data_IF_975741163163
#
_entry.id   IF_975741163163
#
_cell.length_a   1.000
_cell.length_b   1.000
_cell.length_c   1.000
_cell.angle_alpha   90.00
_cell.angle_beta   90.00
_cell.angle_gamma   90.00
#
_symmetry.space_group_name_H-M   'P 1'
#
loop_
_entity.id
_entity.type
_entity.pdbx_description
1 polymer ?
#
# COMPACT_ATOMS: atom_id res chain seq x y z
N UNK A 1 -22.58 27.54 -56.25
CA UNK A 1 -21.44 27.06 -54.65
C UNK A 1 -20.77 25.91 -54.64
N UNK A 2 -20.23 24.88 -54.39
CA UNK A 2 -20.04 24.03 -54.29
C UNK A 2 -20.09 23.78 -53.12
N UNK A 3 -20.69 22.83 -52.62
CA UNK A 3 -21.20 22.58 -51.35
C UNK A 3 -21.04 21.01 -50.30
N UNK A 4 -19.90 20.85 -51.51
CA UNK A 4 -19.70 19.28 -50.94
C UNK A 4 -17.72 19.48 -51.02
N UNK A 5 -17.26 18.32 -49.87
CA UNK A 5 -16.04 18.23 -49.69
C UNK A 5 -15.24 17.40 -50.57
N UNK A 6 -14.38 17.39 -50.94
CA UNK A 6 -13.13 16.53 -51.59
C UNK A 6 -12.31 15.19 -50.81
N UNK A 7 -11.85 14.18 -51.32
CA UNK A 7 -11.56 13.69 -49.78
C UNK A 7 -9.98 14.58 -49.50
N UNK A 8 -9.47 15.03 -50.31
CA UNK A 8 -8.03 15.35 -49.87
C UNK A 8 -8.48 17.13 -48.98
N UNK A 9 -9.70 17.58 -49.33
CA UNK A 9 -9.66 18.78 -48.54
C UNK A 9 -10.23 18.42 -47.15
N UNK A 10 -10.63 17.10 -47.14
CA UNK A 10 -11.07 16.76 -45.81
C UNK A 10 -9.81 16.67 -45.14
N UNK A 11 -8.39 15.79 -45.78
CA UNK A 11 -7.49 15.14 -45.29
C UNK A 11 -6.31 16.37 -45.05
N UNK A 12 -6.04 17.13 -45.92
CA UNK A 12 -5.42 18.68 -45.39
C UNK A 12 -5.91 19.31 -44.35
N UNK A 13 -7.08 19.83 -44.41
CA UNK A 13 -8.03 20.18 -42.74
C UNK A 13 -7.78 19.43 -41.44
N UNK A 14 -7.59 18.00 -41.28
CA UNK A 14 -7.64 17.19 -40.76
C UNK A 14 -5.97 17.30 -40.72
N UNK A 15 -5.36 17.11 -41.32
CA UNK A 15 -3.90 16.62 -40.52
C UNK A 15 -3.38 15.59 -41.33
N UNK A 16 -4.36 14.36 -42.40
CA UNK A 16 -4.13 13.26 -42.32
C UNK A 16 -4.40 13.00 -43.65
N UNK A 17 -3.50 11.48 -43.91
CA UNK A 17 -3.35 11.73 -44.72
C UNK A 17 -4.76 10.91 -45.71
N UNK A 18 -4.73 11.11 -47.28
CA UNK A 18 -5.89 10.95 -47.76
C UNK A 18 -6.55 9.32 -47.95
N UNK A 19 -5.32 8.70 -47.77
CA UNK A 19 -5.56 7.23 -47.29
C UNK A 19 -6.88 7.02 -46.48
N UNK A 20 -6.07 7.62 -45.25
CA UNK A 20 -6.80 7.16 -43.51
C UNK A 20 -8.39 7.81 -43.85
N UNK A 21 -8.83 8.99 -44.66
CA UNK A 21 -10.20 9.37 -45.23
C UNK A 21 -10.75 8.34 -45.96
N UNK A 22 -10.48 8.22 -46.98
CA UNK A 22 -10.82 6.70 -47.91
C UNK A 22 -10.99 5.51 -47.63
N UNK A 23 -9.99 4.96 -46.84
CA UNK A 23 -10.10 3.59 -46.63
C UNK A 23 -10.40 3.37 -45.26
N UNK A 24 -10.25 3.88 -43.97
CA UNK A 24 -10.38 3.96 -42.81
C UNK A 24 -11.56 4.92 -42.20
N UNK A 25 -11.91 6.34 -42.63
CA UNK A 25 -13.08 6.67 -41.68
C UNK A 25 -14.53 6.50 -42.93
N UNK A 26 -13.60 5.56 -44.11
CA UNK A 26 -15.15 5.03 -44.92
C UNK A 26 -15.69 4.02 -44.15
N UNK A 27 -14.61 3.19 -43.63
CA UNK A 27 -14.85 1.22 -43.23
C UNK A 27 -15.27 1.66 -42.23
N UNK A 28 -15.38 2.75 -41.04
CA UNK A 28 -16.32 3.29 -39.74
C UNK A 28 -17.42 3.72 -40.07
N UNK A 29 -17.93 4.01 -41.20
CA UNK A 29 -19.47 4.56 -42.12
C UNK A 29 -19.26 5.81 -41.92
N UNK A 30 -18.21 6.83 -42.34
CA UNK A 30 -18.38 7.94 -42.87
C UNK A 30 -18.95 8.38 -44.35
N UNK A 31 -19.89 9.23 -44.34
CA UNK A 31 -20.56 9.61 -45.49
C UNK A 31 -19.68 10.19 -46.59
N UNK A 32 -19.87 9.32 -47.79
CA UNK A 32 -19.09 9.64 -49.03
C UNK A 32 -19.06 11.49 -49.27
N UNK A 33 -17.65 11.73 -49.34
CA UNK A 33 -17.48 13.19 -49.60
C UNK A 33 -18.49 13.76 -51.05
N UNK A 34 -18.22 12.68 -52.44
CA UNK A 34 -19.14 13.30 -53.49
C UNK A 34 -20.49 13.52 -52.94
N UNK A 35 -21.09 12.45 -52.17
CA UNK A 35 -22.82 12.26 -51.88
C UNK A 35 -23.46 12.97 -50.94
N UNK A 36 -22.62 13.29 -49.66
CA UNK A 36 -23.14 14.07 -48.12
C UNK A 36 -22.97 15.49 -48.62
N UNK A 37 -23.14 16.00 -47.69
CA UNK A 37 -22.92 17.90 -47.88
C UNK A 37 -22.12 18.26 -47.32
N UNK A 38 -21.29 19.14 -46.29
CA UNK A 38 -20.39 19.83 -46.24
C UNK A 38 -20.43 19.37 -44.79
N UNK A 39 -22.15 19.74 -44.15
CA UNK A 39 -22.30 19.78 -42.35
C UNK A 39 -22.55 18.61 -42.08
N UNK A 40 -22.87 17.61 -42.44
CA UNK A 40 -23.38 16.35 -42.80
C UNK A 40 -21.80 15.24 -42.44
N UNK A 41 -20.60 15.57 -42.90
CA UNK A 41 -19.34 15.10 -42.71
C UNK A 41 -18.67 15.77 -41.65
N UNK A 42 -18.50 17.39 -41.17
CA UNK A 42 -18.47 17.81 -40.22
C UNK A 42 -18.65 17.46 -38.80
N UNK A 43 -20.30 17.04 -39.10
CA UNK A 43 -20.84 16.28 -38.07
C UNK A 43 -19.93 15.15 -37.49
N UNK A 44 -20.07 14.47 -38.65
CA UNK A 44 -19.26 12.68 -38.59
C UNK A 44 -18.12 13.00 -37.96
N UNK A 45 -16.91 14.38 -38.12
CA UNK A 45 -15.63 14.41 -38.17
C UNK A 45 -15.54 14.25 -36.19
N UNK A 46 -16.88 15.71 -36.29
CA UNK A 46 -16.79 15.85 -34.52
C UNK A 46 -17.13 14.38 -33.66
N UNK A 47 -17.87 13.76 -33.97
CA UNK A 47 -18.59 12.98 -33.31
C UNK A 47 -17.92 11.65 -33.05
N UNK A 48 -17.29 11.08 -34.31
CA UNK A 48 -16.60 10.01 -34.32
C UNK A 48 -15.05 10.13 -34.42
N UNK A 49 -14.63 11.26 -34.36
CA UNK A 49 -12.83 11.60 -34.49
C UNK A 49 -12.46 12.68 -32.82
N UNK A 50 -13.12 13.65 -33.22
CA UNK A 50 -12.47 14.64 -32.09
C UNK A 50 -12.78 14.75 -30.21
N UNK A 51 -14.50 14.07 -30.45
CA UNK A 51 -15.45 13.94 -29.18
C UNK A 51 -14.65 12.59 -28.50
N UNK A 52 -14.23 11.47 -29.42
CA UNK A 52 -13.48 10.21 -28.69
C UNK A 52 -11.91 10.36 -28.54
N UNK A 53 -11.53 11.52 -29.14
CA UNK A 53 -10.31 12.16 -28.31
C UNK A 53 -10.17 12.73 -27.25
N UNK A 54 -11.41 13.77 -27.07
CA UNK A 54 -12.14 14.49 -25.97
C UNK A 54 -12.12 14.14 -24.79
N UNK A 55 -12.90 12.89 -24.91
CA UNK A 55 -13.81 12.42 -23.69
C UNK A 55 -12.90 10.78 -23.61
N UNK A 56 -11.28 10.89 -23.89
CA UNK A 56 -10.78 9.52 -23.17
C UNK A 56 -10.59 9.55 -21.91
N UNK A 57 -11.95 9.13 -21.24
CA UNK A 57 -11.52 8.64 -19.65
C UNK A 57 -10.20 8.40 -19.40
N UNK A 58 -10.25 7.70 -19.59
CA UNK A 58 -8.18 7.70 -19.71
C UNK A 58 -7.71 9.05 -18.78
N UNK A 59 -7.65 9.82 -19.09
CA UNK A 59 -7.17 11.13 -18.16
C UNK A 59 -7.26 10.86 -17.13
N UNK A 60 -8.84 11.23 -17.04
CA UNK A 60 -9.73 11.50 -15.91
C UNK A 60 -9.18 10.51 -15.19
N UNK A 61 -9.13 9.02 -15.02
CA UNK A 61 -8.77 8.04 -14.51
C UNK A 61 -7.42 7.77 -13.89
N UNK A 62 -6.90 8.57 -14.64
CA UNK A 62 -5.20 8.81 -15.09
C UNK A 62 -4.78 9.75 -13.35
N UNK A 63 -5.58 10.93 -13.23
CA UNK A 63 -5.96 12.19 -12.54
C UNK A 63 -6.13 11.27 -11.32
N UNK A 64 -7.50 10.83 -11.10
CA UNK A 64 -7.93 10.19 -9.97
C UNK A 64 -7.35 9.01 -9.28
N UNK A 65 -6.20 8.13 -10.03
CA UNK A 65 -5.48 7.51 -9.27
C UNK A 65 -4.11 7.74 -9.04
N UNK A 66 -3.55 9.08 -9.69
CA UNK A 66 -3.11 9.57 -8.99
C UNK A 66 -3.25 10.49 -7.50
N UNK A 67 -4.55 11.16 -7.55
CA UNK A 67 -4.77 11.40 -6.37
C UNK A 67 -4.78 10.64 -5.23
N UNK A 68 -5.17 9.56 -5.72
CA UNK A 68 -5.31 8.72 -4.41
C UNK A 68 -3.91 8.04 -4.18
N UNK A 69 -2.87 7.59 -5.27
CA UNK A 69 -1.30 7.75 -4.94
C UNK A 69 -1.05 8.76 -3.40
N UNK A 70 -1.33 9.88 -4.11
CA UNK A 70 -0.54 11.11 -3.11
C UNK A 70 -1.53 10.93 -1.63
N UNK A 71 -2.89 10.97 -1.84
CA UNK A 71 -3.57 10.58 -0.59
C UNK A 71 -3.27 9.48 0.26
N UNK A 72 -2.83 8.33 -0.21
CA UNK A 72 -2.14 7.19 0.32
C UNK A 72 -0.76 7.43 1.09
N UNK A 73 0.19 8.22 0.43
CA UNK A 73 1.47 8.85 0.39
C UNK A 73 1.42 9.60 1.76
N UNK A 74 0.40 10.60 1.47
CA UNK A 74 0.10 11.68 2.69
C UNK A 74 0.04 10.62 3.94
N UNK A 75 -1.22 10.15 3.78
CA UNK A 75 -1.36 8.80 4.95
C UNK A 75 -0.45 8.04 5.52
N UNK A 76 0.65 7.63 4.62
CA UNK A 76 1.92 6.84 4.83
C UNK A 76 3.09 7.93 5.96
N UNK A 77 3.06 9.17 5.32
CA UNK A 77 4.07 10.27 6.38
C UNK A 77 3.27 10.45 7.80
N UNK A 78 1.61 10.90 7.58
CA UNK A 78 1.70 10.80 8.95
C UNK A 78 1.58 9.50 9.79
N UNK A 79 1.55 8.43 9.16
CA UNK A 79 1.72 7.16 10.10
C UNK A 79 3.55 7.13 10.61
N UNK A 80 4.45 7.27 9.89
CA UNK A 80 5.81 7.87 10.11
C UNK A 80 5.90 8.78 11.04
N UNK A 81 5.39 10.05 11.14
CA UNK A 81 5.19 11.02 12.50
C UNK A 81 4.97 10.40 13.23
N UNK A 82 3.95 9.65 13.24
CA UNK A 82 3.24 9.10 14.61
C UNK A 82 3.29 8.12 15.55
N UNK A 83 4.57 7.20 14.89
CA UNK A 83 5.65 6.63 14.93
C UNK A 83 6.86 7.13 15.68
N UNK A 84 7.49 8.27 14.94
CA UNK A 84 8.61 8.82 15.37
C UNK A 84 8.07 9.90 16.70
N UNK A 85 6.91 10.06 16.62
CA UNK A 85 6.18 10.82 17.70
C UNK A 85 5.56 10.14 18.95
N UNK A 86 5.77 8.43 18.95
CA UNK A 86 6.11 7.61 19.80
C UNK A 86 3.79 7.38 20.25
N UNK A 87 3.26 7.75 19.65
CA UNK A 87 2.14 8.23 19.73
C UNK A 87 1.39 6.88 19.12
N UNK A 88 2.19 5.64 17.94
CA UNK A 88 1.41 4.87 17.56
C UNK A 88 2.81 4.18 17.70
N UNK A 89 2.63 2.48 17.97
CA UNK A 89 3.44 1.40 17.85
C UNK A 89 3.05 0.49 17.11
N UNK A 90 4.02 -0.65 16.80
CA UNK A 90 3.85 -1.34 15.83
C UNK A 90 2.80 -2.77 16.79
N UNK A 91 1.63 -3.25 15.96
CA UNK A 91 0.80 -3.94 16.81
C UNK A 91 2.03 -5.35 17.23
N UNK A 92 3.01 -5.51 15.80
CA UNK A 92 3.88 -6.91 15.81
C UNK A 92 4.62 -6.42 16.94
N UNK A 93 5.42 -5.64 17.31
CA UNK A 93 6.37 -5.52 18.20
C UNK A 93 5.31 -5.48 19.82
N UNK A 94 4.11 -4.62 19.97
CA UNK A 94 3.58 -5.31 20.62
C UNK A 94 3.15 -6.59 21.13
N UNK A 95 2.96 -7.43 20.09
CA UNK A 95 2.37 -8.98 20.36
C UNK A 95 3.79 -9.75 20.77
N UNK A 96 4.75 -9.30 19.99
CA UNK A 96 6.49 -10.42 20.51
C UNK A 96 6.65 -9.36 21.71
N UNK A 97 6.28 -8.72 22.87
CA UNK A 97 6.59 -8.12 23.66
C UNK A 97 5.83 -8.62 24.70
N UNK A 98 4.81 -8.43 24.47
CA UNK A 98 3.75 -9.73 25.26
C UNK A 98 3.75 -10.98 25.59
N UNK A 99 3.80 -11.68 24.01
CA UNK A 99 4.04 -12.62 24.21
C UNK A 99 5.79 -13.45 24.96
N UNK A 100 6.62 -12.25 25.10
CA UNK A 100 7.87 -13.11 25.81
C UNK A 100 7.76 -12.68 27.46
N UNK A 101 6.79 -11.61 28.15
CA UNK A 101 6.28 -11.27 29.00
C UNK A 101 5.75 -12.54 29.65
N UNK A 102 4.24 -12.85 28.68
CA UNK A 102 4.07 -14.10 29.34
C UNK A 102 4.57 -15.41 29.40
N UNK A 103 5.52 -15.59 28.44
CA UNK A 103 6.34 -17.07 28.38
C UNK A 103 7.75 -16.50 29.85
N UNK A 104 7.67 -15.30 30.52
CA UNK A 104 8.37 -15.35 31.39
C UNK A 104 7.97 -15.35 32.30
N UNK A 105 6.66 -14.91 32.59
CA UNK A 105 5.46 -15.32 34.01
C UNK A 105 5.28 -16.75 34.23
N UNK A 106 4.87 -17.08 33.03
CA UNK A 106 4.86 -18.48 32.62
C UNK A 106 5.78 -19.88 33.54
N UNK A 107 7.09 -19.25 32.81
CA UNK A 107 8.72 -19.91 33.52
C UNK A 107 8.48 -19.92 35.23
N UNK A 108 8.27 -18.27 35.98
CA UNK A 108 8.60 -18.08 36.84
C UNK A 108 7.58 -18.77 37.29
N UNK A 109 5.95 -19.33 37.69
CA UNK A 109 4.71 -20.00 38.06
C UNK A 109 5.22 -21.31 38.12
N UNK A 110 6.08 -21.92 36.71
CA UNK A 110 6.31 -23.34 37.12
C UNK A 110 7.60 -23.22 38.01
N UNK A 111 8.40 -22.48 38.06
CA UNK A 111 9.67 -23.04 39.23
C UNK A 111 9.57 -23.07 40.41
N UNK A 112 8.03 -22.24 40.94
CA UNK A 112 7.79 -22.20 42.35
C UNK A 112 7.50 -23.38 42.87
N UNK A 113 7.11 -24.50 42.24
CA UNK A 113 6.83 -25.64 43.42
C UNK A 113 8.40 -26.05 43.76
N UNK A 114 8.97 -26.13 42.65
CA UNK A 114 10.35 -26.76 42.68
C UNK A 114 11.55 -26.06 43.56
N UNK A 115 11.02 -24.74 43.92
CA UNK A 115 11.80 -23.87 44.35
C UNK A 115 11.43 -23.99 45.74
N UNK A 116 10.27 -23.95 46.41
CA UNK A 116 9.64 -24.32 47.90
C UNK A 116 9.34 -25.42 48.57
N UNK A 117 9.15 -26.45 47.92
CA UNK A 117 8.57 -28.03 48.08
C UNK A 117 9.07 -28.17 49.45
N UNK A 118 10.58 -27.96 50.02
CA UNK A 118 11.24 -28.16 50.99
C UNK A 118 10.65 -27.47 52.12
N UNK A 119 10.81 -26.46 52.19
CA UNK A 119 9.99 -25.07 53.14
C UNK A 119 8.80 -25.49 53.07
N UNK A 120 7.68 -25.39 52.26
CA UNK A 120 6.23 -26.49 52.50
C UNK A 120 6.03 -27.31 53.05
N UNK A 121 6.91 -28.67 53.01
CA UNK A 121 6.84 -29.68 53.60
C UNK A 121 6.97 -29.61 55.24
N UNK A 122 8.11 -28.56 55.27
CA UNK A 122 8.25 -28.86 56.84
C UNK A 122 7.48 -27.97 57.74
N UNK A 123 6.24 -27.15 56.70
CA UNK A 123 5.69 -26.66 57.73
C UNK A 123 4.18 -27.06 58.67
N UNK A 124 4.34 -27.10 59.69
CA UNK A 124 3.64 -28.20 60.53
C UNK A 124 2.35 -27.48 60.80
N UNK A 125 1.72 -26.48 59.78
CA UNK A 125 0.59 -25.89 60.13
C UNK A 125 -0.02 -25.50 58.75
N UNK A 126 -1.54 -25.47 58.36
CA UNK A 126 -2.06 -24.78 57.19
C UNK A 126 -2.27 -23.37 56.97
N UNK A 127 -2.05 -23.10 58.22
CA UNK A 127 -2.23 -21.36 57.87
C UNK A 127 -0.39 -20.99 57.99
N UNK A 128 0.15 -21.67 57.86
CA UNK A 128 2.07 -21.43 57.66
C UNK A 128 2.37 -21.66 56.54
N UNK A 129 1.80 -22.96 55.93
CA UNK A 129 2.06 -23.27 54.65
C UNK A 129 1.17 -22.10 53.44
N UNK A 130 0.46 -21.46 53.74
CA UNK A 130 -0.40 -20.50 52.76
C UNK A 130 0.38 -19.27 52.60
N UNK A 131 0.88 -18.86 54.18
CA UNK A 131 1.61 -17.95 54.29
C UNK A 131 3.04 -17.74 53.08
N UNK A 132 3.60 -19.15 53.32
CA UNK A 132 4.93 -18.73 53.06
C UNK A 132 4.82 -19.30 51.33
N UNK A 133 3.90 -19.59 51.19
CA UNK A 133 3.66 -19.81 49.18
C UNK A 133 3.26 -18.70 48.89
N UNK A 134 2.31 -17.81 50.09
CA UNK A 134 1.90 -16.16 49.13
C UNK A 134 3.23 -15.65 49.12
N UNK A 135 3.84 -15.38 50.04
CA UNK A 135 4.97 -14.88 49.81
C UNK A 135 6.12 -14.57 49.24
N UNK A 136 6.31 -16.34 48.96
CA UNK A 136 6.89 -16.53 47.42
C UNK A 136 6.32 -16.17 46.28
N UNK A 137 4.94 -16.43 46.17
CA UNK A 137 4.90 -16.15 44.68
C UNK A 137 4.72 -14.26 44.86
N UNK A 138 4.61 -13.59 45.70
CA UNK A 138 4.73 -11.84 45.59
C UNK A 138 6.39 -11.78 45.30
N UNK A 139 7.06 -12.40 45.90
CA UNK A 139 8.49 -12.21 45.45
C UNK A 139 8.88 -12.63 44.32
N UNK A 140 8.55 -12.90 43.50
CA UNK A 140 8.87 -14.16 42.38
C UNK A 140 8.29 -13.07 41.38
N UNK A 141 6.62 -12.55 41.99
CA UNK A 141 5.71 -11.63 40.67
C UNK A 141 7.03 -9.89 40.89
N UNK A 142 7.48 -9.77 41.87
CA UNK A 142 7.99 -8.29 42.31
C UNK A 142 9.26 -8.77 41.48
N UNK A 143 10.47 -9.77 41.71
CA UNK A 143 11.36 -9.80 40.36
C UNK A 143 11.18 -9.90 38.59
N UNK A 144 9.72 -10.49 38.39
CA UNK A 144 9.32 -10.17 37.59
C UNK A 144 8.65 -8.96 36.71
N UNK A 145 8.01 -8.33 37.92
CA UNK A 145 7.83 -6.50 37.40
C UNK A 145 8.52 -5.69 37.57
N UNK A 146 9.73 -6.03 37.63
CA UNK A 146 11.15 -5.05 38.25
C UNK A 146 12.19 -5.48 37.27
N UNK A 147 11.57 -6.01 36.32
CA UNK A 147 12.36 -6.18 35.00
C UNK A 147 12.42 -5.41 34.34
N UNK A 148 12.27 -4.26 34.50
CA UNK A 148 12.55 -3.08 33.61
C UNK A 148 13.00 -3.21 32.09
N UNK A 149 12.14 -2.93 31.13
CA UNK A 149 12.48 -3.14 29.43
C UNK A 149 13.67 -2.18 29.23
N UNK A 150 14.71 -3.33 29.14
CA UNK A 150 16.26 -2.38 28.59
C UNK A 150 15.42 -2.06 27.12
N UNK A 151 15.40 -1.16 26.79
CA UNK A 151 15.31 -1.09 25.45
C UNK A 151 16.39 -1.85 24.56
N UNK A 152 15.92 -2.68 24.12
CA UNK A 152 17.21 -3.34 23.00
C UNK A 152 17.69 -2.37 22.39
N UNK A 153 19.15 -2.14 21.99
CA UNK A 153 19.17 -0.81 21.31
C UNK A 153 18.90 -1.55 19.72
N UNK A 154 18.29 -0.43 18.92
CA UNK A 154 17.75 -1.07 17.55
C UNK A 154 19.02 -1.35 16.93
N UNK A 155 19.40 -2.22 16.69
CA UNK A 155 20.15 -3.26 15.63
C UNK A 155 19.45 -2.34 14.34
N UNK A 156 20.80 -1.23 14.23
CA UNK A 156 20.76 0.00 12.78
C UNK A 156 21.22 -1.47 12.04
N UNK A 157 20.03 -1.75 11.06
CA UNK A 157 20.04 -2.30 10.08
C UNK A 157 20.54 -1.62 8.68
N UNK A 158 21.64 -1.31 9.32
CA UNK A 158 22.51 -0.78 8.54
C UNK A 158 22.80 -1.57 7.00
N UNK A 159 21.66 -2.42 6.34
CA UNK A 159 21.94 -3.21 4.49
C UNK A 159 20.88 -3.23 4.21
N UNK A 160 20.56 -2.19 3.83
CA UNK A 160 19.28 -1.39 2.64
C UNK A 160 20.86 -1.45 1.63
N UNK A 161 21.37 -2.15 0.92
CA UNK A 161 22.03 -2.24 -0.51
C UNK A 161 20.42 -1.20 -0.85
N UNK A 162 20.83 -0.71 -1.90
CA UNK A 162 20.09 -0.13 -3.15
C UNK A 162 20.53 -0.91 -4.19
N UNK A 163 19.38 -2.05 -4.64
CA UNK A 163 19.76 -2.68 -5.23
C UNK A 163 19.58 -2.05 -6.67
N UNK A 164 20.54 -2.58 -7.57
CA UNK A 164 20.94 -1.62 -8.94
C UNK A 164 19.83 -1.48 -9.96
N UNK A 165 20.09 -0.46 -10.61
CA UNK A 165 19.15 -0.16 -11.50
C UNK A 165 19.11 -1.18 -12.95
N UNK A 166 18.58 -1.74 -13.17
CA UNK A 166 18.44 -2.64 -14.22
C UNK A 166 18.57 -1.82 -15.47
N UNK A 167 19.52 -1.26 -16.33
CA UNK A 167 19.96 -0.58 -17.15
C UNK A 167 19.82 -1.29 -18.58
N UNK A 168 18.55 -1.50 -19.03
CA UNK A 168 18.31 -2.26 -20.19
C UNK A 168 18.61 -1.73 -21.56
N UNK A 169 19.72 -2.08 -21.94
CA UNK A 169 20.04 -1.15 -23.43
C UNK A 169 19.42 -2.45 -24.28
N UNK A 170 18.82 -2.07 -25.35
CA UNK A 170 18.72 -3.40 -27.06
C UNK A 170 19.85 -3.10 -27.64
N UNK A 171 20.00 -4.59 -27.47
CA UNK A 171 20.72 -5.25 -28.68
C UNK A 171 19.75 -4.73 -29.74
N UNK A 172 20.73 -3.79 -30.76
CA UNK A 172 20.88 -3.60 -32.50
C UNK A 172 20.88 -4.91 -32.93
N UNK A 173 19.99 -5.46 -34.12
CA UNK A 173 19.71 -5.84 -35.20
C UNK A 173 21.19 -6.02 -36.27
#
# INVERSE_FOLDING_TARGET
MNDRYTTNEIAERMGVNDSTVSREWAKRGMPHPKKASKKEIDQWILINIIQPLRNTDVKEQIEKEKLRKISLEADLVEIELNISTEKVLSTDYVTQTLTGYFAALRGVLRSIPASIYVELFESEDADTLRIKLEERIDEKLRELGSYEYEEQPEEDDEDSEPESEINITPTED
#
